data_IF_252251676806
#
_entry.id   IF_252251676806
#
_cell.length_a   1.000
_cell.length_b   1.000
_cell.length_c   1.000
_cell.angle_alpha   90.00
_cell.angle_beta   90.00
_cell.angle_gamma   90.00
#
_symmetry.space_group_name_H-M   'P 1'
#
loop_
_entity.id
_entity.type
_entity.pdbx_description
1 polymer ?
#
# COMPACT_ATOMS: atom_id res chain seq x y z
N UNK A 1 0.06 -0.68 -14.91
CA UNK A 1 0.34 -2.29 -15.27
C UNK A 1 -1.04 -2.96 -14.87
N UNK A 2 -1.07 -3.68 -15.90
CA UNK A 2 -2.63 -4.61 -15.79
C UNK A 2 -1.91 -5.81 -15.03
N UNK A 3 -3.04 -5.74 -13.77
CA UNK A 3 -2.47 -7.56 -13.45
C UNK A 3 -3.36 -8.22 -13.70
N UNK A 4 -2.92 -9.64 -14.28
CA UNK A 4 -3.32 -10.59 -14.90
C UNK A 4 -3.05 -11.65 -13.89
N UNK A 5 -2.20 -12.02 -13.54
CA UNK A 5 -1.34 -13.16 -12.17
C UNK A 5 -1.59 -12.54 -10.73
N UNK A 6 -1.35 -13.62 -10.04
CA UNK A 6 -0.88 -13.39 -8.82
C UNK A 6 0.85 -12.42 -8.50
N UNK A 7 1.60 -12.59 -9.30
CA UNK A 7 2.61 -12.65 -9.80
C UNK A 7 2.71 -10.68 -9.91
N UNK A 8 1.16 -10.12 -11.06
CA UNK A 8 1.82 -8.91 -11.50
C UNK A 8 0.79 -8.28 -10.30
N UNK A 9 0.13 -8.74 -9.41
CA UNK A 9 -0.71 -8.39 -8.23
C UNK A 9 0.40 -8.06 -7.27
N UNK A 10 1.30 -8.70 -6.66
CA UNK A 10 2.40 -8.23 -5.64
C UNK A 10 3.50 -7.65 -6.46
N UNK A 11 3.73 -7.46 -7.82
CA UNK A 11 4.64 -6.85 -8.55
C UNK A 11 3.68 -5.05 -8.55
N UNK A 12 2.64 -4.82 -9.07
CA UNK A 12 1.45 -3.56 -8.68
C UNK A 12 1.45 -3.61 -7.02
N UNK A 13 1.31 -4.21 -5.97
CA UNK A 13 1.35 -3.96 -4.56
C UNK A 13 2.73 -3.40 -4.04
N UNK A 14 3.91 -3.95 -4.39
CA UNK A 14 5.25 -3.54 -4.17
C UNK A 14 5.08 -1.81 -5.10
N UNK A 15 4.80 -1.99 -6.29
CA UNK A 15 4.92 -0.23 -6.97
C UNK A 15 3.90 0.57 -6.43
N UNK A 16 2.72 0.11 -5.90
CA UNK A 16 2.21 1.21 -4.66
C UNK A 16 3.02 1.62 -3.57
N UNK A 17 2.80 1.04 -2.38
CA UNK A 17 4.29 1.72 -1.89
C UNK A 17 5.48 1.89 -2.12
N UNK A 18 5.89 1.23 -3.08
CA UNK A 18 7.14 2.62 -3.32
C UNK A 18 6.51 3.64 -3.83
N UNK A 19 5.66 3.82 -4.81
CA UNK A 19 5.18 5.44 -5.50
C UNK A 19 4.40 6.10 -4.28
N UNK A 20 3.92 5.41 -3.46
CA UNK A 20 3.43 6.11 -1.95
C UNK A 20 4.37 6.67 -1.31
N UNK A 21 5.65 6.08 -1.06
CA UNK A 21 7.11 6.69 -0.73
C UNK A 21 7.78 7.50 -0.84
N UNK A 22 7.83 7.46 -2.47
CA UNK A 22 8.18 8.20 -3.53
C UNK A 22 7.45 9.67 -3.15
N UNK A 23 6.32 9.74 -3.15
CA UNK A 23 5.45 10.92 -3.30
C UNK A 23 5.49 11.60 -1.73
N UNK A 24 5.09 10.72 -0.78
CA UNK A 24 6.07 11.41 0.39
C UNK A 24 7.38 12.07 0.81
N UNK A 25 8.13 11.27 0.47
CA UNK A 25 9.52 11.75 0.11
C UNK A 25 9.86 13.14 -0.45
N UNK A 26 8.85 13.14 -2.16
CA UNK A 26 8.84 14.74 -2.45
C UNK A 26 8.20 15.58 -1.90
N UNK A 27 6.86 15.49 -1.23
CA UNK A 27 6.05 16.14 -0.08
C UNK A 27 7.22 16.95 1.16
N UNK A 28 7.80 16.21 1.29
CA UNK A 28 8.82 16.25 2.57
C UNK A 28 10.15 17.33 2.32
N UNK A 29 10.49 16.76 0.77
CA UNK A 29 11.58 17.76 0.27
C UNK A 29 10.92 19.80 -0.45
N UNK A 30 9.68 19.63 -0.35
CA UNK A 30 9.22 20.72 -0.87
C UNK A 30 9.11 21.82 0.16
N UNK A 31 9.49 23.16 -0.47
CA UNK A 31 9.83 24.21 0.23
C UNK A 31 9.07 24.63 1.26
N UNK A 32 7.34 24.91 0.99
CA UNK A 32 6.51 25.39 1.79
C UNK A 32 6.24 23.86 2.64
N UNK A 33 6.94 22.82 2.98
CA UNK A 33 6.71 21.96 4.34
C UNK A 33 7.68 22.15 5.34
N UNK A 34 6.45 22.49 6.60
CA UNK A 34 7.34 22.66 7.93
C UNK A 34 8.14 21.59 8.33
N UNK A 35 9.31 21.86 8.72
CA UNK A 35 9.64 21.16 9.84
C UNK A 35 9.42 19.40 10.45
N UNK A 36 7.88 20.10 11.37
CA UNK A 36 7.08 19.17 11.99
C UNK A 36 6.51 17.76 10.18
N UNK A 37 6.21 18.53 9.41
CA UNK A 37 5.33 18.02 8.58
C UNK A 37 6.62 16.94 7.73
N UNK A 38 7.41 17.53 7.22
CA UNK A 38 8.87 16.76 6.98
C UNK A 38 9.22 15.85 7.48
N UNK A 39 9.24 15.59 9.08
CA UNK A 39 9.59 14.67 9.92
C UNK A 39 8.37 13.34 9.72
N UNK A 40 6.86 14.03 9.85
CA UNK A 40 5.93 13.05 9.57
C UNK A 40 6.31 12.54 8.28
N UNK A 41 6.27 13.04 7.24
CA UNK A 41 6.51 12.83 5.78
C UNK A 41 7.29 11.74 5.32
N UNK A 42 8.66 11.86 6.35
CA UNK A 42 9.81 11.27 5.79
C UNK A 42 10.06 9.51 6.78
N UNK A 43 9.22 10.22 7.89
CA UNK A 43 8.72 8.60 8.96
C UNK A 43 7.51 7.98 8.09
N UNK A 44 6.58 8.32 7.25
CA UNK A 44 5.53 7.28 6.39
C UNK A 44 6.17 7.02 5.44
N UNK A 45 7.14 7.35 4.80
CA UNK A 45 7.77 7.35 3.79
C UNK A 45 8.61 6.16 3.56
N UNK A 46 9.46 6.01 5.06
CA UNK A 46 10.34 4.96 5.98
C UNK A 46 9.81 3.53 5.80
N UNK A 47 8.33 4.25 6.75
CA UNK A 47 6.87 2.83 6.79
C UNK A 47 6.54 2.39 5.18
N UNK A 48 6.73 2.77 4.31
CA UNK A 48 6.11 2.62 2.71
C UNK A 48 7.42 1.49 2.06
N UNK A 49 8.31 1.91 2.54
CA UNK A 49 9.49 1.85 2.02
C UNK A 49 9.70 0.64 2.75
N UNK A 50 9.39 -0.32 3.54
CA UNK A 50 9.29 -1.31 4.68
C UNK A 50 8.22 -2.35 3.94
N UNK A 51 7.21 -2.05 3.66
CA UNK A 51 6.22 -2.21 3.05
C UNK A 51 6.40 -2.91 1.53
N UNK A 52 6.98 -2.33 1.00
CA UNK A 52 7.36 -2.49 0.19
C UNK A 52 8.14 -3.49 -0.48
N UNK A 53 9.14 -3.48 0.55
CA UNK A 53 10.47 -4.87 1.24
C UNK A 53 9.73 -5.75 1.48
N UNK A 54 8.53 -6.08 2.11
CA UNK A 54 7.64 -7.10 2.86
C UNK A 54 6.64 -7.94 1.47
N UNK A 55 6.56 -7.30 0.57
CA UNK A 55 5.89 -7.52 -0.56
C UNK A 55 6.95 -8.25 -1.42
N UNK A 56 8.20 -7.83 -1.47
CA UNK A 56 8.70 -8.79 -2.35
C UNK A 56 8.95 -10.13 -1.63
N UNK A 57 9.19 -10.09 -0.46
CA UNK A 57 9.41 -11.70 0.15
C UNK A 57 7.76 -12.71 0.08
N UNK A 58 6.68 -12.10 -0.20
CA UNK A 58 5.62 -13.02 -0.82
C UNK A 58 6.12 -13.69 -2.64
N UNK A 59 6.81 -12.83 -3.17
CA UNK A 59 7.09 -13.51 -4.65
C UNK A 59 8.06 -14.59 -4.32
N UNK A 60 9.13 -14.21 -3.27
CA UNK A 60 10.17 -15.21 -3.26
C UNK A 60 9.95 -16.37 -2.43
N UNK A 61 8.30 -16.30 -1.44
CA UNK A 61 7.82 -17.37 -0.84
C UNK A 61 7.12 -18.51 -1.55
N UNK A 62 5.89 -17.82 -2.36
CA UNK A 62 4.94 -18.17 -2.96
C UNK A 62 5.47 -19.79 -4.11
N UNK A 63 5.11 -20.46 -3.99
CA UNK A 63 5.21 -21.52 -5.32
C UNK A 63 4.62 -21.04 -6.41
N UNK A 64 5.61 -21.30 -7.35
CA UNK A 64 5.38 -20.30 -8.67
C UNK A 64 4.06 -21.02 -9.56
N UNK A 65 3.26 -21.83 -9.53
CA UNK A 65 1.93 -22.45 -9.60
C UNK A 65 1.01 -21.23 -9.44
N UNK A 66 0.94 -20.73 -8.01
CA UNK A 66 -0.07 -19.88 -7.67
C UNK A 66 0.74 -18.55 -8.46
N UNK A 67 1.79 -17.78 -8.05
CA UNK A 67 2.08 -16.99 -8.68
C UNK A 67 1.71 -16.47 -10.21
N UNK A 68 1.53 -17.93 -11.10
CA UNK A 68 1.40 -17.54 -12.60
C UNK A 68 -0.52 -18.17 -12.61
N UNK A 69 -1.18 -18.20 -11.49
CA UNK A 69 -1.74 -18.27 -11.50
C UNK A 69 -3.09 -17.05 -11.93
N UNK A 70 -4.15 -17.34 -12.91
CA UNK A 70 -5.03 -15.56 -12.84
C UNK A 70 -5.55 -15.21 -11.76
N UNK A 71 -5.35 -14.04 -11.47
CA UNK A 71 -6.55 -12.49 -10.70
C UNK A 71 -7.79 -12.45 -11.41
N UNK A 72 -8.50 -13.43 -12.11
CA UNK A 72 -9.38 -12.78 -13.00
C UNK A 72 -9.77 -11.38 -13.19
N UNK A 73 -10.01 -10.83 -14.43
CA UNK A 73 -10.82 -9.59 -14.80
C UNK A 73 -11.32 -8.52 -13.81
N UNK A 74 -10.86 -8.41 -12.70
CA UNK A 74 -11.44 -7.97 -11.59
C UNK A 74 -10.92 -7.08 -10.65
N UNK A 75 -9.54 -7.01 -10.87
CA UNK A 75 -8.28 -5.86 -11.23
C UNK A 75 -7.92 -4.65 -11.68
N UNK A 76 -7.64 -4.99 -13.20
CA UNK A 76 -7.19 -3.92 -13.99
C UNK A 76 -9.07 -3.02 -14.23
N UNK A 77 -9.73 -3.39 -14.00
CA UNK A 77 -10.89 -3.08 -13.71
C UNK A 77 -11.87 -2.07 -12.47
N UNK A 78 -10.97 -2.94 -11.48
CA UNK A 78 -11.21 -2.01 -10.24
C UNK A 78 -11.23 -0.39 -10.18
N UNK A 79 -12.24 0.24 -9.58
CA UNK A 79 -12.10 1.27 -9.23
C UNK A 79 -11.16 1.66 -7.97
N UNK A 80 -10.85 0.71 -7.53
CA UNK A 80 -10.09 1.06 -6.10
C UNK A 80 -9.09 1.33 -6.80
N UNK A 81 -8.12 0.34 -7.39
CA UNK A 81 -6.56 0.41 -8.19
C UNK A 81 -6.77 1.61 -8.52
N UNK A 82 -7.55 2.01 -9.19
CA UNK A 82 -7.45 3.23 -10.04
C UNK A 82 -7.66 4.71 -9.24
N UNK A 83 -7.99 4.75 -7.89
CA UNK A 83 -7.77 5.50 -6.92
C UNK A 83 -6.75 5.65 -6.60
N UNK A 84 -5.78 4.33 -5.89
CA UNK A 84 -4.72 4.33 -5.64
C UNK A 84 -3.59 4.64 -5.98
N UNK A 85 -3.94 4.59 -8.03
CA UNK A 85 -2.83 4.80 -8.51
C UNK A 85 -3.12 6.37 -9.06
N UNK A 86 -4.56 7.29 -8.76
CA UNK A 86 -4.76 8.61 -8.78
C UNK A 86 -3.29 9.62 -8.54
N UNK A 87 -2.15 9.06 -7.71
CA UNK A 87 -1.02 9.84 -7.20
C UNK A 87 -1.03 11.65 -6.79
N UNK A 88 -1.65 11.39 -5.76
CA UNK A 88 -1.96 12.95 -4.58
C UNK A 88 -0.85 12.86 -4.14
N UNK A 89 -0.25 14.56 -4.46
CA UNK A 89 0.99 15.05 -4.00
C UNK A 89 0.61 15.11 -2.46
N UNK A 90 1.36 15.27 -1.82
CA UNK A 90 1.64 15.56 -0.33
C UNK A 90 1.80 16.78 0.60
N UNK A 91 2.41 17.56 -0.56
CA UNK A 91 3.25 18.58 -0.55
C UNK A 91 2.06 19.90 0.03
N UNK A 92 2.41 20.67 0.86
CA UNK A 92 1.78 21.49 1.46
C UNK A 92 -0.16 21.28 2.22
N UNK A 93 0.31 20.23 2.56
CA UNK A 93 -0.84 18.93 3.06
C UNK A 93 -0.63 19.71 5.13
N UNK A 94 -2.00 19.50 5.66
CA UNK A 94 -2.09 20.06 7.22
C UNK A 94 -1.67 17.76 7.74
N UNK A 95 -1.25 18.20 8.61
CA UNK A 95 -1.20 17.11 9.46
C UNK A 95 -2.48 16.10 9.42
N UNK A 96 -3.78 16.45 9.13
CA UNK A 96 -4.64 15.97 9.78
C UNK A 96 -5.00 15.43 8.19
N UNK A 97 -4.69 16.31 7.06
CA UNK A 97 -5.08 15.94 5.52
C UNK A 97 -4.02 14.74 5.30
N UNK A 98 -2.52 14.71 5.41
CA UNK A 98 -1.44 13.85 5.29
C UNK A 98 -2.29 12.84 5.73
N UNK A 99 -2.70 12.13 7.25
CA UNK A 99 -3.28 11.16 8.10
C UNK A 99 -4.36 10.31 7.15
N UNK A 100 -5.28 11.50 6.97
CA UNK A 100 -6.68 11.00 6.61
C UNK A 100 -6.48 10.53 4.57
N UNK A 101 -5.66 11.03 4.53
CA UNK A 101 -5.25 10.76 2.67
C UNK A 101 -4.33 9.09 2.90
N UNK A 102 -3.51 9.21 3.96
CA UNK A 102 -2.78 7.43 4.01
C UNK A 102 -3.21 6.63 4.28
N UNK A 103 -4.46 6.98 5.64
CA UNK A 103 -5.33 5.66 5.77
C UNK A 103 -6.39 5.15 4.97
N UNK A 104 -7.06 6.71 4.19
CA UNK A 104 -7.67 6.22 3.12
C UNK A 104 -7.24 4.89 2.05
N UNK A 105 -5.95 5.37 1.37
CA UNK A 105 -4.97 4.47 0.83
C UNK A 105 -5.46 3.12 1.36
N UNK A 106 -4.71 3.46 2.72
CA UNK A 106 -4.34 2.15 3.41
C UNK A 106 -5.76 0.81 3.27
N UNK A 107 -6.86 1.74 3.73
CA UNK A 107 -8.38 0.93 3.21
C UNK A 107 -8.45 0.80 2.10
N UNK A 108 -8.34 1.35 1.56
CA UNK A 108 -8.55 0.99 -0.18
C UNK A 108 -7.70 0.12 -0.20
N UNK A 109 -6.64 -0.36 0.01
CA UNK A 109 -5.85 -1.44 -0.10
C UNK A 109 -6.44 -2.74 0.60
N UNK A 110 -6.93 -2.52 1.89
CA UNK A 110 -6.87 -3.95 2.55
C UNK A 110 -9.04 -4.06 1.93
N UNK A 111 -9.55 -3.24 1.50
CA UNK A 111 -10.67 -3.68 1.05
C UNK A 111 -10.83 -4.25 -0.81
N UNK A 112 -9.66 -3.98 -1.49
CA UNK A 112 -9.07 -4.62 -2.67
C UNK A 112 -8.63 -5.79 -2.42
N UNK A 113 -8.05 -6.48 -1.56
CA UNK A 113 -7.14 -7.68 -1.12
C UNK A 113 -8.29 -8.76 0.39
N UNK A 114 -9.41 -8.53 0.62
CA UNK A 114 -10.77 -8.70 0.85
C UNK A 114 -11.39 -9.11 -0.49
N UNK A 115 -11.96 -8.36 -1.29
CA UNK A 115 -12.51 -7.71 -2.54
C UNK A 115 -11.84 -9.39 -3.47
N UNK A 116 -10.24 -9.74 -3.35
CA UNK A 116 -9.68 -10.71 -4.45
C UNK A 116 -9.85 -12.00 -3.56
N UNK A 117 -9.15 -11.62 -2.10
CA UNK A 117 -9.42 -13.26 -1.05
C UNK A 117 -10.89 -13.81 -1.35
N UNK A 118 -12.41 -12.95 -1.56
CA UNK A 118 -13.07 -13.62 -1.70
C UNK A 118 -13.92 -14.24 -3.37
N UNK A 119 -12.96 -13.89 -4.09
CA UNK A 119 -12.73 -14.48 -5.66
C UNK A 119 -11.92 -15.15 -5.70
N UNK A 120 -10.80 -15.40 -5.31
CA UNK A 120 -9.55 -16.12 -5.30
C UNK A 120 -10.56 -17.92 -5.87
N UNK A 121 -9.85 -18.46 -6.71
CA UNK A 121 -10.75 -20.24 -6.77
C UNK A 121 -10.05 -20.73 -6.21
N UNK A 122 -8.65 -20.86 -6.26
CA UNK A 122 -7.89 -21.39 -6.05
C UNK A 122 -7.64 -21.62 -4.09
N UNK A 123 -7.41 -22.71 -3.42
CA UNK A 123 -6.99 -22.12 -2.15
C UNK A 123 -5.26 -22.17 -2.01
N UNK A 124 -4.20 -22.17 -2.71
CA UNK A 124 -3.34 -21.32 -2.39
C UNK A 124 -3.44 -19.74 -2.76
N UNK A 125 -4.31 -19.38 -4.36
CA UNK A 125 -4.44 -17.86 -4.15
C UNK A 125 -5.45 -17.24 -3.19
N UNK A 126 -6.22 -17.74 -2.35
CA UNK A 126 -6.66 -17.42 -1.23
C UNK A 126 -5.76 -17.21 -0.31
N UNK A 127 -5.08 -18.21 0.35
CA UNK A 127 -3.83 -17.97 0.89
C UNK A 127 -2.84 -16.85 0.69
N UNK A 128 -2.49 -16.73 -0.38
CA UNK A 128 -1.40 -15.30 -0.64
C UNK A 128 -2.50 -14.09 -0.54
N UNK A 129 -4.01 -14.05 -0.94
CA UNK A 129 -4.61 -12.92 -0.55
C UNK A 129 -5.04 -12.74 0.83
N UNK A 130 -4.65 -13.72 2.01
CA UNK A 130 -4.70 -13.58 3.17
C UNK A 130 -3.78 -13.38 3.97
N UNK A 131 -2.58 -13.71 3.38
CA UNK A 131 -1.34 -13.38 3.81
C UNK A 131 -1.51 -11.64 3.26
N UNK A 132 -1.02 -11.02 2.03
CA UNK A 132 -1.53 -9.14 2.00
C UNK A 132 -2.39 -8.86 2.51
N UNK A 133 -3.47 -9.35 2.58
CA UNK A 133 -4.65 -8.66 3.68
C UNK A 133 -4.25 -8.18 5.44
N UNK A 134 -3.14 -9.42 5.58
CA UNK A 134 -3.30 -9.31 7.19
C UNK A 134 -1.76 -8.69 7.08
N UNK A 135 -1.05 -8.72 6.74
CA UNK A 135 -0.26 -7.47 6.10
C UNK A 135 -0.15 -6.25 6.25
N UNK A 136 -1.16 -5.68 5.34
CA UNK A 136 -1.77 -4.43 5.03
C UNK A 136 -1.96 -4.15 6.29
N UNK A 137 -3.21 -5.26 7.12
CA UNK A 137 -3.53 -4.71 8.19
C UNK A 137 -2.91 -4.73 9.93
N UNK A 138 -1.57 -5.26 9.65
CA UNK A 138 -1.23 -5.31 10.86
C UNK A 138 -0.14 -3.69 10.54
N UNK A 139 0.42 -3.15 9.71
CA UNK A 139 1.09 -2.36 9.14
C UNK A 139 0.12 -0.66 9.24
N UNK A 140 -0.70 -1.46 9.22
CA UNK A 140 -1.85 0.09 9.18
C UNK A 140 -2.08 0.27 10.49
N UNK A 141 -2.56 -0.95 11.15
CA UNK A 141 -2.40 -0.77 13.11
C UNK A 141 -1.37 0.13 13.40
N UNK A 142 0.25 -0.87 13.07
CA UNK A 142 1.60 -0.12 13.91
C UNK A 142 1.37 1.17 13.11
N UNK A 143 1.37 1.70 12.18
CA UNK A 143 1.12 3.17 11.41
C UNK A 143 0.16 3.93 12.31
N UNK A 144 -0.82 3.64 12.42
CA UNK A 144 -1.28 4.48 13.40
C UNK A 144 -1.22 4.89 14.82
N UNK A 145 -0.84 3.59 15.56
CA UNK A 145 -0.44 3.64 16.47
C UNK A 145 1.12 5.42 16.89
N UNK A 146 2.16 4.75 15.79
CA UNK A 146 3.09 5.60 15.74
C UNK A 146 2.86 7.07 15.36
N UNK A 147 2.23 7.37 14.30
CA UNK A 147 1.72 8.65 14.01
C UNK A 147 0.94 9.63 14.95
N UNK A 148 0.20 8.81 15.64
CA UNK A 148 -0.03 9.88 17.40
C UNK A 148 0.37 10.01 18.10
N UNK A 149 1.78 9.06 18.43
CA UNK A 149 2.84 9.45 18.93
C UNK A 149 3.66 10.44 18.22
N UNK A 150 4.22 10.60 16.64
CA UNK A 150 5.09 11.59 16.92
C UNK A 150 3.75 12.48 16.41
N UNK A 151 2.68 13.11 17.11
CA UNK A 151 1.55 14.34 16.83
C UNK A 151 1.57 14.43 18.29
N UNK A 152 1.86 13.65 19.54
CA UNK A 152 2.56 13.88 20.93
C UNK A 152 3.57 14.49 21.18
N UNK A 153 4.63 14.46 20.53
CA UNK A 153 5.86 14.96 20.37
C UNK A 153 6.23 16.60 19.65
#
# INVERSE_FOLDING_TARGET
MKAETYRELIEWTQHLHGQLASRMEAGAAATETTERMRWLLEYLADHERCMQQMVVRFEEQADINVLDSWVYDHFTNNPRTRALDAGQSFAGMSYEGICATVFDLHNDALDLYRYLEGRAETAAGRELMQDLLAMEQHETLRLAEQAQRVQEM
#
